data_IF_838150137407
#
_entry.id   IF_838150137407
#
_cell.length_a   1.000
_cell.length_b   1.000
_cell.length_c   1.000
_cell.angle_alpha   90.00
_cell.angle_beta   90.00
_cell.angle_gamma   90.00
#
_symmetry.space_group_name_H-M   'P 1'
#
loop_
_entity.id
_entity.type
_entity.pdbx_description
1 polymer ?
#
# COMPACT_ATOMS: atom_id res chain seq x y z
N UNK A 1 -10.99 8.99 10.17
CA UNK A 1 -9.83 9.88 9.01
C UNK A 1 -8.90 8.66 9.43
N UNK A 2 -8.52 8.14 8.43
CA UNK A 2 -6.95 7.34 8.42
C UNK A 2 -6.04 8.23 7.92
N UNK A 3 -4.43 7.99 8.78
CA UNK A 3 -3.69 8.91 7.98
C UNK A 3 -2.71 7.59 7.42
N UNK A 4 -2.64 7.40 5.87
CA UNK A 4 -2.23 6.69 5.83
C UNK A 4 -0.33 7.58 5.09
N UNK A 5 0.87 6.58 6.06
CA UNK A 5 1.91 7.21 5.98
C UNK A 5 2.36 6.30 4.59
N UNK A 6 2.79 6.77 3.93
CA UNK A 6 3.71 6.17 2.66
C UNK A 6 5.43 5.59 3.37
N UNK A 7 6.07 4.54 2.39
CA UNK A 7 7.62 4.47 2.95
C UNK A 7 8.35 5.53 2.61
N UNK A 8 7.80 6.37 1.58
CA UNK A 8 8.73 7.92 1.13
C UNK A 8 8.92 8.92 2.31
N UNK A 9 8.03 8.36 3.33
CA UNK A 9 7.75 9.09 4.31
C UNK A 9 6.61 10.62 4.56
N UNK A 10 5.93 10.26 3.25
CA UNK A 10 4.67 11.27 3.13
C UNK A 10 3.76 10.91 3.45
N UNK A 11 2.47 12.05 4.48
CA UNK A 11 1.58 11.60 5.13
C UNK A 11 0.34 11.75 3.78
N UNK A 12 -1.00 10.92 3.88
CA UNK A 12 -2.04 11.51 3.18
C UNK A 12 -2.93 11.42 4.45
N UNK A 13 -4.03 12.43 4.20
CA UNK A 13 -5.25 12.33 4.73
C UNK A 13 -6.33 11.70 4.61
N UNK A 14 -7.03 10.70 4.96
CA UNK A 14 -8.39 10.72 3.72
C UNK A 14 -9.15 10.26 5.35
N UNK A 15 -10.48 11.52 4.69
CA UNK A 15 -11.62 11.47 5.13
C UNK A 15 -12.75 10.38 5.21
N UNK A 16 -12.40 9.26 4.55
CA UNK A 16 -13.61 8.18 4.63
C UNK A 16 -12.66 7.20 4.46
N UNK A 17 -12.93 5.84 5.12
CA UNK A 17 -12.04 4.64 5.31
C UNK A 17 -11.77 4.29 3.60
N UNK A 18 -10.46 4.03 3.58
CA UNK A 18 -10.09 4.29 1.79
C UNK A 18 -9.68 2.96 1.86
N UNK A 19 -9.84 2.43 0.60
CA UNK A 19 -8.62 1.13 0.28
C UNK A 19 -7.43 1.36 -0.40
N UNK A 20 -6.43 0.27 0.09
CA UNK A 20 -5.31 0.32 -0.71
C UNK A 20 -5.37 0.81 -2.36
N UNK A 21 -6.00 0.47 -2.98
CA UNK A 21 -6.13 0.54 -4.60
C UNK A 21 -6.97 2.17 -4.82
N UNK A 22 -7.57 2.86 -3.86
CA UNK A 22 -7.91 3.77 -3.52
C UNK A 22 -6.31 4.86 -3.21
N UNK A 23 -6.00 4.43 -2.11
CA UNK A 23 -4.57 5.22 -1.90
C UNK A 23 -3.66 5.53 -3.08
N UNK A 24 -3.57 3.80 -4.10
CA UNK A 24 -2.23 4.47 -5.50
C UNK A 24 -3.28 4.87 -6.58
N UNK A 25 -4.40 4.99 -6.26
CA UNK A 25 -5.17 5.39 -6.89
C UNK A 25 -4.95 7.60 -6.92
N UNK A 26 -5.17 7.79 -5.95
CA UNK A 26 -4.69 9.40 -5.28
C UNK A 26 -2.98 9.01 -5.31
N UNK A 27 -2.09 8.32 -5.04
CA UNK A 27 -1.19 8.74 -5.83
C UNK A 27 -0.64 9.10 -6.98
N UNK A 28 -0.98 8.45 -7.96
CA UNK A 28 -1.47 8.17 -9.26
C UNK A 28 -1.77 6.96 -9.82
N UNK A 29 -2.87 7.70 -10.89
CA UNK A 29 -3.55 6.63 -12.07
C UNK A 29 -2.05 5.50 -12.44
N UNK A 30 -1.19 6.07 -12.74
CA UNK A 30 -0.01 5.00 -13.25
C UNK A 30 0.51 3.86 -11.99
N UNK A 31 0.23 4.29 -10.83
CA UNK A 31 0.71 3.67 -10.14
C UNK A 31 -0.72 2.98 -9.21
N UNK A 32 -1.32 3.28 -9.32
CA UNK A 32 -2.95 2.29 -9.38
C UNK A 32 -2.86 1.20 -10.14
N UNK A 33 -2.31 1.34 -11.83
CA UNK A 33 -2.63 0.48 -12.58
C UNK A 33 -1.29 -0.78 -12.41
N UNK A 34 -0.08 -0.47 -12.06
CA UNK A 34 1.27 -0.96 -11.33
C UNK A 34 1.01 -2.06 -10.34
N UNK A 35 -0.13 -1.35 -9.28
CA UNK A 35 -0.51 -1.78 -8.33
C UNK A 35 -1.31 -3.67 -7.83
N UNK A 36 0.11 -4.49 -7.64
CA UNK A 36 -0.58 -6.06 -7.31
C UNK A 36 -1.17 -5.75 -6.22
N UNK A 37 -0.65 -5.59 -5.33
CA UNK A 37 -0.76 -5.85 -3.79
C UNK A 37 -0.52 -4.42 -3.02
N UNK A 38 -0.98 -4.36 -1.57
CA UNK A 38 -0.87 -3.39 -0.26
C UNK A 38 0.08 -4.00 1.06
N UNK A 39 0.78 -3.30 1.75
CA UNK A 39 1.36 -3.59 2.65
C UNK A 39 0.94 -2.71 3.75
N UNK A 40 0.06 -3.15 4.41
CA UNK A 40 -0.66 -2.11 5.51
C UNK A 40 -0.03 -2.70 6.74
N UNK A 41 0.87 -1.56 7.78
CA UNK A 41 1.42 -1.90 8.60
C UNK A 41 2.60 -3.34 8.93
N UNK A 42 2.97 -2.74 7.34
CA UNK A 42 4.17 -4.27 7.58
C UNK A 42 3.15 -5.85 7.03
N UNK A 43 2.34 -5.87 7.03
CA UNK A 43 1.24 -6.86 6.29
C UNK A 43 1.07 -6.74 5.14
N UNK A 44 1.41 -7.66 4.18
CA UNK A 44 0.77 -7.96 3.38
C UNK A 44 -0.64 -8.23 2.95
N UNK A 45 -1.44 -7.62 2.07
CA UNK A 45 -3.38 -7.44 2.30
C UNK A 45 -3.31 -7.36 0.20
N UNK A 46 -4.68 -7.58 -0.01
CA UNK A 46 -4.88 -7.51 -1.03
C UNK A 46 -5.39 -5.77 -1.36
N UNK A 47 -5.38 -5.54 -2.47
CA UNK A 47 -5.95 -3.68 -3.36
C UNK A 47 -7.16 -3.46 -2.53
N UNK A 48 -8.21 -4.40 -2.21
CA UNK A 48 -9.39 -4.11 -1.83
C UNK A 48 -9.03 -3.88 0.04
N UNK A 49 -8.23 -4.07 0.70
CA UNK A 49 -8.57 -4.01 1.65
C UNK A 49 -8.72 -2.43 2.36
N UNK A 50 -9.32 -2.68 3.12
CA UNK A 50 -10.22 -1.09 3.72
C UNK A 50 -9.04 -0.83 4.76
N UNK A 51 -9.01 -0.21 4.88
CA UNK A 51 -7.70 1.23 6.01
C UNK A 51 -9.01 1.80 6.36
N UNK A 52 -9.15 2.04 8.03
CA UNK A 52 -10.52 2.70 8.66
C UNK A 52 -9.63 3.33 9.89
N UNK A 53 -8.69 3.09 9.98
CA UNK A 53 -7.40 3.52 10.99
C UNK A 53 -5.98 3.86 10.38
N UNK A 54 -5.42 4.53 11.04
CA UNK A 54 -3.93 5.05 10.24
C UNK A 54 -2.63 4.10 10.69
N UNK A 55 -2.25 3.71 9.54
CA UNK A 55 -1.85 2.89 8.94
C UNK A 55 -0.26 3.23 8.01
N UNK A 56 0.74 2.77 7.75
CA UNK A 56 1.70 2.58 7.29
C UNK A 56 1.14 1.76 5.90
N UNK A 57 1.03 2.33 4.61
CA UNK A 57 0.88 1.55 3.42
C UNK A 57 1.97 1.72 2.48
N UNK A 58 2.15 0.90 1.97
CA UNK A 58 3.33 0.84 0.81
C UNK A 58 2.60 -0.30 -0.50
N UNK A 59 2.51 0.63 -1.28
CA UNK A 59 1.88 -0.27 -2.72
C UNK A 59 3.01 -1.12 -3.54
N UNK A 60 2.77 -1.76 -3.71
CA UNK A 60 3.30 -3.16 -3.97
C UNK A 60 2.90 -3.19 -5.70
N UNK A 61 4.30 -2.85 -6.97
CA UNK A 61 3.91 -3.04 -7.84
C UNK A 61 4.83 -4.40 -8.57
N UNK A 62 4.78 -4.08 -9.60
CA UNK A 62 5.88 -5.25 -10.47
C UNK A 62 7.17 -4.68 -10.63
N UNK A 63 7.76 -3.43 -10.57
CA UNK A 63 8.55 -2.77 -10.39
C UNK A 63 9.49 -2.78 -8.83
N UNK A 64 8.89 -3.46 -8.09
CA UNK A 64 9.44 -3.00 -6.54
C UNK A 64 10.00 -4.51 -6.52
N UNK A 65 11.53 -4.63 -6.34
CA UNK A 65 12.43 -5.60 -5.49
C UNK A 65 11.88 -5.80 -4.21
N UNK A 66 11.13 -5.13 -3.52
CA UNK A 66 10.71 -5.61 -2.34
C UNK A 66 9.57 -7.11 -2.16
N UNK A 67 8.57 -6.61 -3.81
CA UNK A 67 7.67 -7.67 -4.07
C UNK A 67 8.69 -8.89 -4.90
N UNK A 68 9.69 -9.02 -5.16
CA UNK A 68 10.97 -9.92 -4.86
C UNK A 68 11.33 -10.43 -3.74
N UNK A 69 11.22 -9.44 -2.81
CA UNK A 69 12.01 -10.27 -1.21
C UNK A 69 10.89 -10.60 -0.63
N UNK A 70 9.40 -10.74 -0.93
CA UNK A 70 8.70 -10.96 -0.20
C UNK A 70 8.35 -12.43 -0.62
N UNK A 71 8.74 -12.78 -1.96
CA UNK A 71 9.14 -14.08 -2.56
C UNK A 71 10.31 -14.82 -2.01
N UNK A 72 10.72 -14.26 -1.27
CA UNK A 72 12.20 -14.81 -0.69
C UNK A 72 12.37 -14.73 1.00
N UNK A 73 11.43 -14.08 1.21
CA UNK A 73 11.61 -13.90 2.34
C UNK A 73 10.58 -15.24 3.91
N UNK A 74 10.06 -15.85 3.12
CA UNK A 74 9.46 -17.23 3.50
C UNK A 74 11.18 -18.64 3.70
N UNK A 75 11.59 -18.13 3.47
CA UNK A 75 13.32 -18.62 3.42
C UNK A 75 14.06 -17.95 4.36
N UNK A 76 13.87 -17.68 5.79
CA UNK A 76 15.29 -17.49 6.83
C UNK A 76 14.82 -17.53 8.34
#
# INVERSE_FOLDING_TARGET
MPVVTLPDGSERRFEHPVTVDEVAGAIGAGLRKAALAGRVNGKLVDTSCVISDDAQVAIVTDKDPAGLEIIRHSSA
#
